data_IF_895583320998
#
_entry.id   IF_895583320998
#
_cell.length_a   1.000
_cell.length_b   1.000
_cell.length_c   1.000
_cell.angle_alpha   90.00
_cell.angle_beta   90.00
_cell.angle_gamma   90.00
#
_symmetry.space_group_name_H-M   'P 1'
#
loop_
_entity.id
_entity.type
_entity.pdbx_description
1 polymer ?
#
# COMPACT_ATOMS: atom_id res chain seq x y z
N UNK A 1 -8.64 8.07 11.39
CA UNK A 1 -8.96 8.55 10.35
C UNK A 1 -8.25 7.32 9.19
N UNK A 2 -6.78 7.16 9.51
CA UNK A 2 -6.28 6.55 7.96
C UNK A 2 -6.68 4.95 7.83
N UNK A 3 -7.06 4.60 8.78
CA UNK A 3 -7.71 3.04 8.50
C UNK A 3 -9.31 3.12 7.98
N UNK A 4 -10.03 3.83 8.35
CA UNK A 4 -11.19 3.79 8.03
C UNK A 4 -11.30 4.60 6.01
N UNK A 5 -10.06 4.83 5.90
CA UNK A 5 -9.92 5.45 4.25
C UNK A 5 -9.61 4.12 3.83
N UNK A 6 -9.14 3.50 4.33
CA UNK A 6 -7.88 2.01 3.57
C UNK A 6 -9.46 1.00 3.90
N UNK A 7 -9.87 1.03 4.84
CA UNK A 7 -11.43 0.23 4.57
C UNK A 7 -12.39 0.60 3.26
N UNK A 8 -12.56 2.08 3.08
CA UNK A 8 -13.56 2.44 2.41
C UNK A 8 -12.74 1.89 1.17
N UNK A 9 -11.57 1.84 1.00
CA UNK A 9 -10.81 1.52 -0.46
C UNK A 9 -11.23 0.61 -1.01
N UNK A 10 -11.14 -0.52 -0.09
CA UNK A 10 -11.51 -2.04 0.35
C UNK A 10 -9.99 -2.96 0.11
N UNK A 11 -9.28 -1.88 1.25
CA UNK A 11 -7.75 -2.32 1.12
C UNK A 11 -7.43 -3.63 2.16
N UNK A 12 -8.20 -3.20 3.15
CA UNK A 12 -8.09 -3.90 4.53
C UNK A 12 -8.17 -5.77 4.57
N UNK A 13 -8.70 -6.06 3.73
CA UNK A 13 -8.88 -7.01 3.25
C UNK A 13 -7.39 -8.10 2.34
N UNK A 14 -6.74 -6.85 1.33
CA UNK A 14 -5.56 -7.02 0.96
C UNK A 14 -4.43 -7.23 2.12
N UNK A 15 -4.45 -6.52 2.88
CA UNK A 15 -3.38 -6.04 3.83
C UNK A 15 -3.21 -7.39 4.73
N UNK A 16 -4.20 -8.18 5.36
CA UNK A 16 -4.78 -9.32 6.18
C UNK A 16 -4.23 -10.50 5.14
N UNK A 17 -4.30 -10.17 4.15
CA UNK A 17 -3.78 -11.54 3.04
C UNK A 17 -2.44 -11.43 3.12
N UNK A 18 -1.90 -10.24 3.00
CA UNK A 18 -0.14 -10.03 2.72
C UNK A 18 -0.29 -9.11 1.42
N UNK A 19 -1.34 -9.36 0.43
CA UNK A 19 -1.44 -8.61 -0.61
C UNK A 19 -0.99 -6.77 -0.53
N UNK A 20 -0.41 -6.59 0.09
CA UNK A 20 0.61 -5.38 0.22
C UNK A 20 0.36 -4.27 -1.00
N UNK A 21 1.28 -4.94 -2.12
CA UNK A 21 1.35 -4.19 -3.10
C UNK A 21 0.12 -4.11 -3.84
N UNK A 22 -1.23 -4.68 -3.60
CA UNK A 22 -2.85 -3.98 -4.02
C UNK A 22 -3.16 -3.28 -3.20
N UNK A 23 -2.63 -3.47 -1.68
CA UNK A 23 -3.29 -2.14 -0.78
C UNK A 23 -2.95 -0.69 -1.00
N UNK A 24 -1.68 -0.73 -1.32
CA UNK A 24 -0.73 0.19 -1.49
C UNK A 24 -1.81 1.28 -3.16
N UNK A 25 -1.56 0.21 -4.07
CA UNK A 25 -2.65 0.54 -5.42
C UNK A 25 -3.88 1.41 -5.16
N UNK A 26 -4.63 0.33 -4.26
CA UNK A 26 -5.74 0.92 -3.71
C UNK A 26 -6.13 2.11 -3.52
N UNK A 27 -5.15 2.86 -2.39
CA UNK A 27 -4.56 3.70 -1.41
C UNK A 27 -4.41 5.05 -2.48
N UNK A 28 -3.58 4.73 -3.57
CA UNK A 28 -2.67 5.47 -4.09
C UNK A 28 -3.09 7.55 -4.40
N UNK A 29 -4.54 7.15 -4.65
CA UNK A 29 -5.24 8.14 -4.64
C UNK A 29 -5.89 8.81 -3.53
N UNK A 30 -5.54 8.61 -2.35
CA UNK A 30 -5.67 9.02 -1.14
C UNK A 30 -4.04 9.66 -0.19
N UNK A 31 -2.89 9.05 -0.93
CA UNK A 31 -1.27 9.73 -0.39
C UNK A 31 -0.94 10.17 -1.78
N UNK A 32 -0.41 11.57 -1.87
CA UNK A 32 0.20 11.64 -2.57
C UNK A 32 1.88 11.41 -2.99
N UNK A 33 2.14 11.09 -1.54
CA UNK A 33 3.15 9.64 -1.85
C UNK A 33 3.54 8.55 -1.95
N UNK A 34 2.19 8.28 -2.27
CA UNK A 34 1.93 6.43 -2.95
C UNK A 34 2.23 6.37 -4.47
N UNK A 35 2.91 4.85 -4.95
CA UNK A 35 2.93 5.36 -6.24
C UNK A 35 1.70 5.10 -7.05
N UNK A 36 2.09 6.08 -8.08
CA UNK A 36 0.17 6.02 -8.75
C UNK A 36 -1.16 6.81 -8.11
N UNK A 37 -0.21 7.80 -7.75
CA UNK A 37 -1.23 8.77 -6.78
C UNK A 37 -1.55 9.95 -7.43
N UNK A 38 -0.74 10.51 -8.94
CA UNK A 38 -1.01 11.10 -9.88
C UNK A 38 -1.50 12.61 -8.91
N UNK A 39 -0.53 13.19 -8.36
CA UNK A 39 -0.36 14.41 -8.12
C UNK A 39 0.66 15.25 -7.94
N UNK A 40 1.44 14.82 -9.05
CA UNK A 40 2.66 15.54 -9.76
C UNK A 40 3.48 15.80 -8.60
N UNK A 41 3.45 15.19 -6.83
CA UNK A 41 4.24 14.90 -6.16
C UNK A 41 5.57 13.62 -6.05
N UNK A 42 6.37 14.02 -5.11
CA UNK A 42 7.28 12.95 -5.31
C UNK A 42 7.13 11.45 -4.86
N UNK A 43 6.94 10.21 -5.19
CA UNK A 43 6.08 9.11 -5.22
C UNK A 43 7.16 7.98 -4.62
N UNK A 44 6.72 7.28 -3.87
CA UNK A 44 7.28 6.84 -3.04
C UNK A 44 7.84 5.20 -4.09
N UNK A 45 8.82 4.64 -4.17
CA UNK A 45 8.78 3.28 -4.67
C UNK A 45 8.07 2.20 -4.15
N UNK A 46 7.05 1.53 -4.74
CA UNK A 46 6.50 0.30 -4.01
C UNK A 46 7.65 -0.92 -2.98
N UNK A 47 8.93 -1.05 -3.55
CA UNK A 47 9.69 -2.26 -2.80
C UNK A 47 10.36 -1.14 -1.50
N UNK A 48 10.40 -0.21 -1.50
CA UNK A 48 10.84 0.34 -0.37
C UNK A 48 9.10 0.69 0.49
N UNK A 49 8.38 1.00 0.17
CA UNK A 49 7.43 0.57 0.78
C UNK A 49 7.16 -0.57 1.54
N UNK A 50 7.36 -1.59 0.70
CA UNK A 50 6.99 -2.96 0.86
C UNK A 50 8.32 -3.51 1.39
N UNK A 51 9.05 -3.00 2.25
CA UNK A 51 10.48 -3.36 2.62
C UNK A 51 10.51 -2.48 3.90
N UNK A 52 10.14 -1.50 3.64
CA UNK A 52 9.55 -0.72 5.38
C UNK A 52 8.43 -1.82 6.16
N UNK A 53 7.15 -2.19 5.24
CA UNK A 53 5.90 -2.81 5.57
C UNK A 53 6.73 -3.99 6.98
N UNK A 54 7.75 -4.35 6.03
CA UNK A 54 8.23 -6.07 6.45
C UNK A 54 8.91 -5.78 7.93
N UNK A 55 10.08 -4.83 7.37
CA UNK A 55 10.53 -4.01 8.66
C UNK A 55 9.71 -3.77 10.59
N UNK A 56 8.26 -3.81 9.75
CA UNK A 56 7.32 -2.88 10.89
C UNK A 56 6.65 -4.54 11.63
N UNK A 57 6.99 -5.73 10.75
CA UNK A 57 6.62 -6.75 11.12
C UNK A 57 5.67 -7.04 10.54
N UNK A 58 5.29 -6.49 9.19
CA UNK A 58 4.21 -7.21 8.29
C UNK A 58 4.50 -7.60 7.42
N UNK A 59 3.59 -8.88 7.18
CA UNK A 59 3.43 -10.54 6.32
C UNK A 59 2.87 -9.92 4.83
N UNK A 60 4.30 -9.94 4.09
CA UNK A 60 3.88 -9.87 2.59
C UNK A 60 4.23 -10.75 1.66
N UNK A 61 2.48 -11.39 1.31
CA UNK A 61 2.57 -12.13 0.25
C UNK A 61 3.40 -11.93 -1.15
N UNK A 62 4.46 -12.76 -1.10
CA UNK A 62 5.52 -12.86 -2.22
C UNK A 62 4.73 -13.72 -3.43
N UNK A 63 3.74 -13.36 -4.44
CA UNK A 63 3.35 -13.86 -4.99
C UNK A 63 4.33 -13.35 -6.39
N UNK A 64 5.35 -14.50 -6.77
CA UNK A 64 5.66 -13.35 -8.05
C UNK A 64 4.68 -13.91 -9.09
N UNK A 65 4.60 -12.62 -9.87
CA UNK A 65 3.77 -12.83 -11.27
C UNK A 65 4.90 -12.69 -12.13
#
# INVERSE_FOLDING_TARGET
>A
MALQQIKERGALPMIDRGDIRQAIDRCSNIWASLPGAGYGQYEHKIGDLIARFKEAGGVVNEVEL
#
